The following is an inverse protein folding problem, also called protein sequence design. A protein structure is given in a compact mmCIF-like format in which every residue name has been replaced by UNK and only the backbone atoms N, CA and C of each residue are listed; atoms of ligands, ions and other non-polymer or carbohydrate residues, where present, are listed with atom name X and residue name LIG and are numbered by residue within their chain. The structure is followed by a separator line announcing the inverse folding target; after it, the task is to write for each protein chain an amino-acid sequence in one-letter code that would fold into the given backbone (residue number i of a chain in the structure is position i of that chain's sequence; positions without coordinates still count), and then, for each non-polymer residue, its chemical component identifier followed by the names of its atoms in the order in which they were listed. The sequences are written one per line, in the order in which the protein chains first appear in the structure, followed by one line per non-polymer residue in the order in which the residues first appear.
data_IF_697909931518
#
_entry.id   IF_697909931518
#
_cell.length_a   1.000
_cell.length_b   1.000
_cell.length_c   1.000
_cell.angle_alpha   90.00
_cell.angle_beta   90.00
_cell.angle_gamma   90.00
#
_symmetry.space_group_name_H-M   'P 1'
#
loop_
_entity.id
_entity.type
_entity.pdbx_description
1 polymer ?
#
# COMPACT_ATOMS: atom_id res chain seq x y z
N UNK A 1 10.23 -29.17 -2.77
CA UNK A 1 10.31 -27.63 -3.16
C UNK A 1 10.29 -27.11 -1.51
N UNK A 2 9.80 -28.00 -0.92
CA UNK A 2 9.85 -27.57 1.05
C UNK A 2 11.31 -27.79 1.37
N UNK A 3 12.43 -28.37 1.30
CA UNK A 3 13.47 -28.12 1.93
C UNK A 3 14.53 -27.04 2.12
N UNK A 4 14.75 -26.46 1.19
CA UNK A 4 15.39 -24.88 1.01
C UNK A 4 14.64 -23.90 2.06
N UNK A 5 13.65 -23.90 2.72
CA UNK A 5 12.75 -23.03 3.74
C UNK A 5 12.28 -23.90 4.90
N UNK A 6 12.72 -25.02 5.05
CA UNK A 6 12.91 -26.11 5.91
C UNK A 6 14.15 -26.34 6.98
N UNK A 7 15.10 -25.30 6.03
CA UNK A 7 16.50 -25.76 6.68
C UNK A 7 16.77 -25.93 7.98
N UNK A 8 17.26 -26.30 8.43
CA UNK A 8 17.69 -26.20 10.26
C UNK A 8 18.20 -25.11 10.98
N UNK A 9 18.52 -24.01 10.02
CA UNK A 9 19.37 -22.60 10.20
C UNK A 9 18.27 -21.57 10.22
N UNK A 10 17.19 -22.64 9.43
CA UNK A 10 16.01 -21.28 9.11
C UNK A 10 14.73 -21.54 10.87
N UNK A 11 15.51 -20.51 11.75
CA UNK A 11 14.30 -20.92 12.77
C UNK A 11 14.28 -19.01 12.84
N UNK A 12 12.63 -18.99 13.00
CA UNK A 12 12.03 -17.46 13.18
C UNK A 12 12.47 -16.96 14.07
N UNK A 13 12.81 -15.55 13.86
CA UNK A 13 13.30 -14.72 14.83
C UNK A 13 12.97 -13.31 14.76
N UNK A 14 12.66 -12.86 15.77
CA UNK A 14 11.92 -11.50 15.58
C UNK A 14 12.67 -10.55 16.24
N UNK A 15 13.17 -9.78 14.94
CA UNK A 15 14.24 -8.52 15.39
C UNK A 15 12.89 -6.81 15.27
N UNK A 16 13.58 -5.73 15.97
CA UNK A 16 13.32 -4.62 16.01
C UNK A 16 14.48 -3.67 15.49
N UNK A 17 13.85 -2.90 14.61
CA UNK A 17 14.92 -1.70 14.01
C UNK A 17 14.89 -0.85 15.05
N UNK A 18 16.15 0.17 15.39
CA UNK A 18 15.56 1.20 15.96
C UNK A 18 15.44 2.80 15.91
N UNK A 19 13.85 3.09 16.61
CA UNK A 19 12.92 3.74 16.17
C UNK A 19 13.18 5.33 16.79
N UNK A 20 14.12 5.34 17.31
CA UNK A 20 14.40 6.73 18.06
C UNK A 20 14.21 8.04 17.22
N UNK A 21 14.85 7.63 16.12
CA UNK A 21 15.08 9.08 15.08
C UNK A 21 13.34 9.15 14.57
N UNK A 22 12.60 7.92 14.14
CA UNK A 22 11.27 8.33 14.04
C UNK A 22 10.56 8.97 14.91
N UNK A 23 10.54 8.64 16.16
CA UNK A 23 10.15 9.44 17.56
C UNK A 23 10.34 10.68 17.57
N UNK A 24 11.34 11.11 17.45
CA UNK A 24 11.90 12.70 17.27
C UNK A 24 11.44 12.85 15.88
N UNK A 25 10.92 12.24 14.57
CA UNK A 25 9.93 13.00 13.58
C UNK A 25 8.89 12.92 14.16
N UNK A 26 8.68 12.53 14.27
CA UNK A 26 6.43 12.49 15.09
C UNK A 26 6.65 13.21 15.93
N UNK A 27 7.90 13.45 17.27
CA UNK A 27 7.55 14.65 17.83
C UNK A 27 7.85 15.60 17.56
N UNK A 28 8.42 16.27 16.54
CA UNK A 28 8.30 17.47 15.36
C UNK A 28 7.30 17.90 14.87
N UNK A 29 6.69 16.95 14.19
CA UNK A 29 5.71 16.74 13.36
C UNK A 29 4.36 17.21 14.27
N UNK A 30 4.37 16.78 15.44
CA UNK A 30 3.16 16.94 16.10
C UNK A 30 3.50 18.33 17.10
N UNK A 31 3.97 18.74 16.94
CA UNK A 31 4.05 20.38 17.22
C UNK A 31 3.79 21.26 16.45
N UNK A 32 3.76 20.63 14.58
CA UNK A 32 3.04 21.44 13.73
C UNK A 32 1.53 21.88 13.62
N UNK A 33 1.37 23.05 13.46
CA UNK A 33 -0.30 23.15 13.31
C UNK A 33 -0.88 23.28 11.74
N UNK A 34 0.05 23.58 10.87
CA UNK A 34 -0.17 23.59 9.20
C UNK A 34 -1.10 22.70 9.26
N UNK A 35 -1.92 22.98 7.87
CA UNK A 35 -2.89 21.96 7.50
C UNK A 35 -2.10 20.48 6.53
N UNK A 36 -0.73 20.56 6.32
CA UNK A 36 -0.03 19.39 5.53
C UNK A 36 0.35 18.76 6.98
N UNK A 37 0.93 19.48 7.90
CA UNK A 37 1.34 18.89 9.06
C UNK A 37 0.29 17.52 9.95
N UNK A 38 -0.47 18.92 9.78
CA UNK A 38 -2.03 18.04 10.94
C UNK A 38 -2.78 16.80 9.79
N UNK A 39 -2.44 17.14 8.64
CA UNK A 39 -2.93 15.95 7.34
C UNK A 39 -2.23 14.30 8.31
N UNK A 40 -0.64 14.58 8.41
CA UNK A 40 -0.17 13.29 8.33
C UNK A 40 0.14 13.06 10.03
N UNK A 41 -0.22 14.02 10.79
CA UNK A 41 -0.33 13.53 12.13
C UNK A 41 -1.83 12.55 12.36
N UNK A 42 -2.90 13.08 11.65
CA UNK A 42 -3.82 11.88 11.52
C UNK A 42 -3.91 10.73 10.69
N UNK A 43 -2.91 10.39 9.44
CA UNK A 43 -2.49 9.59 9.49
C UNK A 43 -1.36 8.65 9.80
N UNK A 44 -0.62 9.13 10.37
CA UNK A 44 0.55 8.44 11.52
C UNK A 44 -0.67 7.97 12.89
N UNK A 45 -1.59 8.64 13.26
CA UNK A 45 -2.12 8.26 14.10
C UNK A 45 -3.65 7.13 14.21
N UNK A 46 -3.92 6.95 12.90
CA UNK A 46 -4.25 5.65 12.87
C UNK A 46 -3.49 4.60 12.97
N UNK A 47 -4.83 3.52 13.35
CA UNK A 47 -4.75 1.81 13.90
C UNK A 47 -3.53 1.62 12.73
N UNK A 48 -2.55 0.62 13.29
CA UNK A 48 -2.13 -0.90 12.44
C UNK A 48 -2.79 -1.67 12.70
N UNK A 49 -3.88 -1.85 11.29
CA UNK A 49 -4.79 -2.78 11.11
C UNK A 49 -4.10 -4.50 11.31
N UNK A 50 -2.59 -4.38 10.67
CA UNK A 50 -2.10 -6.03 10.73
C UNK A 50 -1.74 -6.12 12.46
N UNK A 51 -1.90 -5.34 12.93
CA UNK A 51 -1.61 -5.82 14.94
C UNK A 51 -2.48 -5.54 15.38
N UNK A 52 -3.83 -5.02 15.16
CA UNK A 52 -4.89 -4.61 15.72
C UNK A 52 -6.15 -6.10 15.43
N UNK A 53 -6.04 -6.65 17.41
CA UNK A 53 -7.03 -7.32 17.24
C UNK A 53 -8.47 -7.60 16.89
N UNK A 54 -8.97 -8.86 16.14
CA UNK A 54 -10.15 -8.78 15.66
C UNK A 54 -9.88 -7.97 14.43
N UNK A 55 -9.24 -7.58 13.78
CA UNK A 55 -9.06 -7.11 12.35
C UNK A 55 -8.82 -7.91 11.52
N UNK A 56 -9.64 -8.09 10.14
CA UNK A 56 -9.47 -8.91 9.34
C UNK A 56 -7.71 -8.97 8.46
N UNK A 57 -6.78 -7.06 8.33
CA UNK A 57 -6.00 -7.17 8.04
C UNK A 57 -4.90 -8.37 9.17
N UNK A 58 -4.93 -7.86 10.41
CA UNK A 58 -4.49 -8.75 11.14
C UNK A 58 -4.69 -10.42 11.14
N UNK A 59 -5.72 -10.95 10.78
CA UNK A 59 -5.76 -12.15 10.57
C UNK A 59 -5.12 -12.91 9.17
N UNK A 60 -5.00 -12.11 7.92
CA UNK A 60 -5.03 -12.35 7.18
C UNK A 60 -3.33 -12.45 7.03
N UNK A 61 -3.00 -11.54 8.11
CA UNK A 61 -1.01 -11.34 7.97
C UNK A 61 -0.73 -12.79 9.52
N UNK A 62 -1.36 -13.35 9.82
CA UNK A 62 -0.90 -14.39 10.92
C UNK A 62 -1.08 -15.47 9.91
N UNK A 63 -2.06 -15.70 9.18
CA UNK A 63 -2.08 -16.85 8.57
C UNK A 63 -0.92 -16.93 7.13
N UNK A 64 -0.82 -15.70 6.72
CA UNK A 64 0.29 -15.38 5.63
C UNK A 64 1.56 -16.01 6.68
N UNK A 65 1.90 -15.16 7.55
CA UNK A 65 3.38 -15.24 8.33
C UNK A 65 3.10 -17.06 8.49
N UNK A 66 2.45 -17.55 8.92
CA UNK A 66 2.38 -19.19 9.59
C UNK A 66 1.94 -20.61 8.21
N UNK A 67 2.12 -19.56 7.06
CA UNK A 67 2.39 -20.72 5.93
C UNK A 67 3.69 -21.75 6.08
N UNK A 68 3.44 -23.04 5.35
CA UNK A 68 4.81 -24.07 5.99
C UNK A 68 5.71 -23.15 5.25
N UNK A 69 5.89 -22.34 3.79
CA UNK A 69 7.08 -22.03 3.11
C UNK A 69 7.64 -21.23 3.78
N UNK A 70 6.64 -20.02 4.90
CA UNK A 70 7.33 -18.53 5.20
C UNK A 70 7.08 -18.74 6.84
N UNK A 71 6.53 -19.80 7.70
CA UNK A 71 6.79 -19.67 9.11
C UNK A 71 8.20 -19.99 9.34
N UNK A 72 9.25 -19.99 8.78
CA UNK A 72 10.92 -20.46 9.40
C UNK A 72 11.29 -19.28 9.47
N UNK A 73 10.78 -17.99 8.14
CA UNK A 73 11.82 -17.06 7.89
C UNK A 73 11.42 -15.92 9.27
N UNK A 74 12.41 -15.11 9.05
CA UNK A 74 12.11 -14.02 10.32
C UNK A 74 11.71 -12.93 10.13
N UNK A 75 11.19 -12.72 10.85
CA UNK A 75 10.39 -10.93 11.23
C UNK A 75 11.03 -9.79 11.73
N UNK A 76 11.02 -8.79 10.82
CA UNK A 76 11.53 -7.19 10.75
C UNK A 76 10.74 -6.70 11.03
N UNK A 77 10.37 -5.39 12.58
CA UNK A 77 9.72 -4.38 12.19
C UNK A 77 10.32 -3.40 11.74
N UNK A 78 10.09 -2.32 10.87
CA UNK A 78 11.00 -1.48 10.58
C UNK A 78 10.13 0.11 10.00
N UNK A 79 10.65 0.92 10.78
CA UNK A 79 10.16 2.28 10.81
C UNK A 79 9.44 2.97 9.66
N UNK A 80 8.69 3.40 10.00
CA UNK A 80 7.33 4.50 9.05
C UNK A 80 8.04 5.24 7.75
N UNK A 81 8.76 6.57 8.67
CA UNK A 81 9.55 7.13 8.43
C UNK A 81 11.18 6.68 8.03
N UNK A 82 11.47 7.11 6.86
CA UNK A 82 12.46 6.74 6.11
C UNK A 82 13.56 7.82 5.05
N UNK A 83 14.23 7.59 4.37
CA UNK A 83 15.25 8.48 3.76
C UNK A 83 14.63 8.14 2.15
N UNK A 84 14.68 9.19 1.52
CA UNK A 84 14.09 9.11 0.18
C UNK A 84 15.12 7.79 -0.82
N UNK A 85 16.86 8.29 -0.44
CA UNK A 85 17.37 6.98 -0.80
C UNK A 85 16.95 5.58 -0.87
N UNK A 86 16.99 5.23 0.90
CA UNK A 86 16.22 4.09 1.30
C UNK A 86 15.09 3.67 0.43
N UNK A 87 14.22 4.33 -0.40
CA UNK A 87 12.94 4.39 -0.83
C UNK A 87 13.26 3.96 -1.97
N UNK A 88 14.22 4.51 -3.11
CA UNK A 88 13.91 4.98 -4.43
C UNK A 88 15.25 4.55 -4.91
N UNK A 89 16.51 4.91 -4.12
CA UNK A 89 17.90 4.61 -5.18
C UNK A 89 18.54 3.48 -5.06
N UNK A 90 18.56 2.76 -3.72
CA UNK A 90 18.72 1.65 -3.41
C UNK A 90 18.01 0.04 -4.33
N UNK A 91 16.73 0.62 -4.26
CA UNK A 91 15.78 -0.38 -5.03
C UNK A 91 15.84 0.44 -6.85
N UNK A 92 16.80 0.78 -7.40
CA UNK A 92 16.74 1.17 -8.67
C UNK A 92 15.82 1.98 -9.24
N UNK A 93 15.18 2.91 -8.68
CA UNK A 93 13.72 3.41 -8.99
C UNK A 93 14.50 4.88 -10.09
N UNK A 94 14.52 5.06 -11.16
CA UNK A 94 14.51 5.88 -11.99
C UNK A 94 14.40 7.22 -11.43
N UNK A 95 15.32 8.18 -12.09
CA UNK A 95 15.11 9.91 -11.39
C UNK A 95 13.64 10.33 -11.50
N UNK A 96 13.39 10.08 -12.66
CA UNK A 96 12.24 10.80 -12.79
C UNK A 96 10.88 10.08 -12.53
N UNK A 97 10.83 8.78 -12.08
CA UNK A 97 10.08 7.98 -11.48
C UNK A 97 9.56 8.86 -10.81
N UNK A 98 7.94 8.82 -11.16
CA UNK A 98 6.24 9.17 -10.30
C UNK A 98 6.59 9.18 -8.91
N UNK A 99 7.03 7.78 -8.24
CA UNK A 99 6.65 7.75 -6.56
C UNK A 99 8.16 8.85 -6.23
N UNK A 100 8.99 9.17 -6.20
CA UNK A 100 9.76 10.12 -6.08
C UNK A 100 9.46 12.00 -5.52
N UNK A 101 8.24 12.20 -6.25
CA UNK A 101 7.25 13.29 -6.42
C UNK A 101 6.47 13.32 -4.78
N UNK A 102 6.34 14.33 -4.72
CA UNK A 102 5.30 15.09 -3.57
C UNK A 102 4.57 14.47 -4.00
N UNK A 103 3.66 14.27 -5.38
CA UNK A 103 2.51 13.85 -6.05
C UNK A 103 1.65 12.61 -5.54
N UNK A 104 2.59 11.70 -5.25
CA UNK A 104 2.54 9.60 -4.81
C UNK A 104 3.26 9.26 -3.58
N UNK A 105 4.11 10.41 -2.68
CA UNK A 105 4.45 10.06 -1.46
C UNK A 105 4.26 11.53 -0.25
N UNK A 106 4.14 10.82 0.70
CA UNK A 106 4.36 12.19 2.06
C UNK A 106 5.26 12.04 2.54
N UNK A 107 5.63 13.53 2.13
CA UNK A 107 7.64 14.12 2.80
C UNK A 107 6.91 14.93 4.14
N UNK A 108 7.47 14.24 4.89
CA UNK A 108 7.99 15.05 6.46
C UNK A 108 8.14 16.26 6.45
N UNK A 109 9.68 16.31 5.71
CA UNK A 109 10.62 17.30 5.32
C UNK A 109 11.62 16.54 3.97
N UNK A 110 12.32 17.62 3.36
CA UNK A 110 13.34 17.16 2.30
C UNK A 110 13.85 15.75 2.27
N UNK A 111 14.13 15.11 3.68
CA UNK A 111 15.20 13.99 4.00
C UNK A 111 14.46 12.98 4.50
N UNK A 112 12.84 13.08 4.42
CA UNK A 112 12.43 12.19 5.24
C UNK A 112 10.71 12.10 4.64
N UNK A 113 10.38 10.80 4.36
CA UNK A 113 9.26 10.24 4.10
C UNK A 113 8.49 9.44 4.64
N UNK A 114 7.28 9.35 4.41
CA UNK A 114 6.61 7.79 5.20
C UNK A 114 6.98 6.94 3.79
N UNK A 115 7.14 5.79 4.01
CA UNK A 115 7.36 4.50 3.31
C UNK A 115 6.31 4.27 2.77
N UNK A 116 6.54 4.23 1.96
CA UNK A 116 5.17 3.73 0.50
C UNK A 116 5.12 2.20 0.41
N UNK A 117 6.13 1.18 1.02
CA UNK A 117 6.75 0.14 1.16
C UNK A 117 7.01 -0.82 2.06
N UNK A 118 6.62 -1.86 2.59
CA UNK A 118 7.46 -2.80 3.49
C UNK A 118 8.89 -3.12 3.21
N UNK A 119 9.29 -3.29 1.56
CA UNK A 119 10.07 -3.94 0.65
C UNK A 119 11.54 -3.49 1.52
N UNK A 120 11.74 -2.03 1.77
CA UNK A 120 13.12 -1.47 2.87
C UNK A 120 13.40 -2.26 3.79
N UNK A 121 12.75 -3.72 4.17
CA UNK A 121 13.01 -4.06 5.27
C UNK A 121 14.37 -5.05 4.67
N UNK A 122 14.35 -4.80 3.32
CA UNK A 122 16.11 -5.81 2.61
C UNK A 122 17.03 -5.43 3.26
N UNK A 123 16.93 -4.10 3.27
CA UNK A 123 18.28 -3.03 3.94
C UNK A 123 18.31 -2.82 5.45
N UNK A 124 17.71 -2.93 6.08
CA UNK A 124 17.60 -3.31 7.81
C UNK A 124 17.92 -4.28 7.77
N UNK A 125 17.68 -5.41 7.40
CA UNK A 125 17.68 -6.98 7.96
C UNK A 125 19.16 -7.39 7.55
N UNK A 126 19.37 -6.73 6.34
CA UNK A 126 20.85 -7.05 5.97
C UNK A 126 21.86 -6.25 6.64
N UNK A 127 21.23 -5.13 7.69
CA UNK A 127 22.39 -4.26 7.97
C UNK A 127 22.53 -5.11 9.30
N UNK A 128 22.11 -5.82 9.80
CA UNK A 128 22.37 -6.65 11.21
C UNK A 128 23.42 -7.48 11.04
N UNK A 129 24.75 -7.15 11.84
CA UNK A 129 25.79 -7.94 11.60
C UNK A 129 25.91 -9.49 11.60
N UNK A 130 24.97 -9.97 12.02
CA UNK A 130 24.54 -11.63 12.69
C UNK A 130 23.75 -11.75 10.99
N UNK A 131 22.86 -11.28 10.48
CA UNK A 131 22.35 -12.00 9.51
C UNK A 131 23.59 -11.96 8.45
N UNK A 132 24.37 -11.09 8.08
CA UNK A 132 25.66 -10.88 6.86
C UNK A 132 26.21 -12.68 7.26
N UNK A 133 26.52 -12.94 8.16
CA UNK A 133 26.93 -13.71 9.15
C UNK A 133 26.54 -15.44 9.02
N UNK A 134 25.22 -15.00 9.36
CA UNK A 134 24.28 -16.38 9.00
C UNK A 134 24.07 -16.87 7.60
N UNK A 135 24.30 -15.77 6.46
CA UNK A 135 23.86 -15.86 5.17
C UNK A 135 25.25 -16.63 4.76
N UNK A 136 26.61 -16.25 4.88
CA UNK A 136 27.98 -16.60 4.57
C UNK A 136 27.91 -18.34 5.26
N UNK A 137 27.87 -18.29 6.52
CA UNK A 137 27.32 -19.93 7.35
C UNK A 137 26.92 -21.17 6.48
N UNK A 138 25.81 -20.49 6.28
CA UNK A 138 24.60 -21.03 5.76
C UNK A 138 24.45 -21.28 4.41
N UNK A 139 24.22 -20.13 3.83
CA UNK A 139 23.99 -20.17 2.43
C UNK A 139 22.67 -19.73 2.38
N UNK A 140 21.74 -19.46 3.38
CA UNK A 140 20.45 -18.84 2.78
C UNK A 140 19.48 -18.01 4.31
N UNK A 141 19.31 -17.31 4.24
CA UNK A 141 18.04 -16.12 4.89
C UNK A 141 17.25 -15.84 4.24
N UNK A 142 15.63 -15.41 5.37
CA UNK A 142 15.05 -15.63 4.65
C UNK A 142 13.96 -14.60 6.02
N UNK A 143 13.29 -13.35 5.33
CA UNK A 143 12.54 -12.19 5.98
C UNK A 143 11.26 -11.67 5.84
N UNK A 144 10.19 -11.44 6.69
CA UNK A 144 9.12 -11.38 6.34
C UNK A 144 9.10 -9.68 6.93
N UNK A 145 8.17 -8.98 6.57
CA UNK A 145 8.10 -7.45 7.32
C UNK A 145 6.52 -7.53 6.63
N UNK A 146 5.57 -6.50 7.73
CA UNK A 146 4.58 -5.79 7.72
C UNK A 146 4.36 -4.79 8.50
N UNK A 147 3.28 -4.12 8.07
CA UNK A 147 2.57 -2.99 8.36
C UNK A 147 1.93 -2.17 7.67
N UNK A 148 1.94 -0.66 8.38
CA UNK A 148 1.55 0.47 7.61
C UNK A 148 2.38 0.69 6.49
N UNK A 149 1.83 1.28 5.20
CA UNK A 149 2.24 2.43 4.29
C UNK A 149 1.21 3.13 3.49
N UNK A 150 2.11 4.41 2.98
CA UNK A 150 1.46 5.47 2.97
C UNK A 150 1.44 5.94 1.49
N UNK A 151 0.47 6.33 0.77
CA UNK A 151 0.60 6.64 -0.39
C UNK A 151 -0.47 7.27 -0.51
N UNK A 152 0.09 8.53 -1.64
CA UNK A 152 -1.69 9.10 -2.38
C UNK A 152 -1.72 8.51 -3.29
N UNK A 153 -3.30 8.32 -3.29
CA UNK A 153 -3.62 7.63 -4.21
C UNK A 153 -5.20 8.11 -4.48
N UNK A 154 -5.74 7.89 -5.75
CA UNK A 154 -7.52 8.06 -5.92
C UNK A 154 -7.86 7.52 -4.72
N UNK A 155 -9.64 8.47 -4.83
CA UNK A 155 -10.36 8.31 -3.47
C UNK A 155 -11.62 7.27 -4.51
N UNK A 156 -11.13 5.97 -4.12
CA UNK A 156 -12.16 5.12 -4.19
C UNK A 156 -12.79 4.02 -3.34
N UNK A 157 -13.51 2.77 -3.54
CA UNK A 157 -13.96 1.90 -3.08
C UNK A 157 -12.86 1.37 -2.23
N UNK A 158 -11.50 0.71 -2.70
CA UNK A 158 -10.47 0.03 -2.75
C UNK A 158 -9.16 0.91 -2.18
N UNK A 159 -9.17 2.00 -2.63
CA UNK A 159 -7.68 3.24 -2.01
C UNK A 159 -7.75 3.57 -0.80
N UNK A 160 -7.11 3.70 -0.31
CA UNK A 160 -6.90 4.50 0.96
C UNK A 160 -5.36 4.83 0.72
N UNK A 161 -5.27 6.36 1.77
CA UNK A 161 -4.10 6.75 2.14
C UNK A 161 -3.05 5.60 2.52
N UNK A 162 -3.66 5.09 3.41
CA UNK A 162 -2.66 4.41 4.27
C UNK A 162 -3.44 2.99 4.13
N UNK A 163 -2.26 2.30 3.81
CA UNK A 163 -2.93 0.57 3.58
C UNK A 163 -1.76 -0.19 4.17
N UNK A 164 -1.53 -1.73 4.73
CA UNK A 164 -0.86 -2.64 4.83
C UNK A 164 -0.55 -3.62 4.31
N UNK A 165 1.10 -3.89 4.13
CA UNK A 165 1.90 -4.42 3.36
C UNK A 165 2.14 -5.72 4.06
N UNK A 166 2.26 -6.91 3.49
CA UNK A 166 3.47 -7.95 4.11
C UNK A 166 4.51 -8.03 2.31
N UNK A 167 5.55 -8.45 2.99
CA UNK A 167 6.69 -8.59 2.34
C UNK A 167 7.43 -9.51 2.65
N UNK A 168 7.85 -10.15 1.83
CA UNK A 168 8.91 -11.39 1.86
C UNK A 168 9.84 -11.24 1.49
N UNK A 169 11.50 -11.59 1.59
CA UNK A 169 12.62 -11.28 1.29
C UNK A 169 13.47 -12.94 1.54
N UNK A 170 13.78 -13.50 0.53
CA UNK A 170 14.67 -15.00 1.03
C UNK A 170 15.63 -14.70 -0.16
N UNK A 171 17.15 -15.23 0.52
CA UNK A 171 18.62 -14.68 -0.19
C UNK A 171 19.00 -16.55 -0.28
N UNK A 172 19.62 -16.92 -1.01
CA UNK A 172 19.93 -18.30 -1.11
C UNK A 172 21.51 -18.18 -2.11
N UNK A 173 22.19 -18.81 -2.12
CA UNK A 173 23.84 -19.33 -2.34
C UNK A 173 23.27 -19.90 -3.06
N UNK A 174 23.98 -19.48 -4.88
CA UNK A 174 23.61 -20.35 -6.22
C UNK A 174 24.06 -21.65 -6.12
N UNK A 175 25.12 -22.08 -5.29
CA UNK A 175 25.25 -23.66 -5.72
C UNK A 175 24.68 -24.15 -4.47
N UNK A 176 23.38 -23.86 -3.62
CA UNK A 176 22.41 -24.70 -2.82
C UNK A 176 21.29 -24.30 -4.36
N UNK A 177 20.92 -23.44 -4.19
CA UNK A 177 19.92 -23.09 -5.63
C UNK A 177 19.72 -22.39 -6.25
N UNK A 178 19.59 -22.31 -7.56
CA UNK A 178 19.63 -20.99 -8.42
C UNK A 178 17.33 -21.22 -8.43
N UNK A 179 17.14 -19.99 -7.85
CA UNK A 179 15.95 -19.49 -8.23
C UNK A 179 15.42 -18.84 -9.50
N UNK A 180 14.57 -19.62 -9.91
CA UNK A 180 13.46 -19.24 -10.90
C UNK A 180 12.12 -18.48 -10.54
N UNK A 181 11.39 -17.89 -11.32
CA UNK A 181 10.46 -17.69 -11.22
C UNK A 181 9.20 -18.36 -10.90
N UNK A 182 9.48 -19.84 -11.49
CA UNK A 182 8.81 -20.76 -10.46
C UNK A 182 8.56 -21.24 -9.68
N UNK A 183 9.75 -21.41 -9.23
CA UNK A 183 9.88 -21.37 -7.41
C UNK A 183 9.00 -20.78 -6.54
N UNK A 184 9.46 -18.54 -7.26
CA UNK A 184 8.64 -17.68 -6.66
C UNK A 184 6.92 -18.46 -6.99
N UNK A 185 6.78 -18.50 -7.91
CA UNK A 185 4.63 -19.08 -8.33
C UNK A 185 4.45 -19.96 -7.30
N UNK A 186 5.48 -20.68 -6.24
CA UNK A 186 4.66 -21.55 -6.05
C UNK A 186 4.45 -21.20 -4.65
N UNK A 187 5.35 -20.53 -4.20
CA UNK A 187 5.27 -19.58 -2.68
C UNK A 187 3.89 -18.81 -3.01
N UNK A 188 3.42 -17.91 -4.15
CA UNK A 188 2.36 -17.10 -3.89
C UNK A 188 0.71 -17.39 -4.04
N UNK A 189 0.93 -19.56 -4.62
CA UNK A 189 -0.06 -20.30 -5.00
C UNK A 189 -0.44 -21.04 -3.36
N UNK A 190 0.53 -20.94 -2.99
CA UNK A 190 0.51 -21.56 -1.36
C UNK A 190 -0.24 -20.40 -0.86
N UNK A 191 0.09 -19.25 -1.01
CA UNK A 191 -0.51 -17.88 -0.18
C UNK A 191 -1.80 -18.06 -0.72
N UNK A 192 -2.56 -17.70 -1.93
CA UNK A 192 -3.59 -17.96 -2.21
C UNK A 192 -4.47 -18.86 -1.92
N UNK A 193 -3.97 -20.00 -2.07
CA UNK A 193 -4.96 -21.53 -1.79
C UNK A 193 -5.18 -21.07 -0.70
N UNK A 194 -4.07 -20.70 0.55
CA UNK A 194 -4.42 -20.81 1.89
C UNK A 194 -5.02 -19.73 2.59
N UNK A 195 -5.33 -18.61 1.18
CA UNK A 195 -6.86 -17.54 1.94
C UNK A 195 -7.72 -17.78 1.25
N UNK A 196 -7.83 -18.55 0.01
CA UNK A 196 -9.34 -18.54 -0.56
C UNK A 196 -9.70 -19.62 -0.96
N UNK A 197 -8.97 -20.79 -0.76
CA UNK A 197 -8.93 -22.32 -1.29
C UNK A 197 -8.76 -22.86 -2.63
N UNK A 198 -8.60 -23.93 -2.56
CA UNK A 198 -7.48 -24.60 -3.85
C UNK A 198 -8.33 -24.36 -5.09
N UNK A 199 -9.34 -24.38 -5.25
CA UNK A 199 -10.50 -24.19 -6.26
C UNK A 199 -10.54 -22.56 -6.81
N UNK A 200 -9.35 -21.81 -6.44
CA UNK A 200 -9.54 -20.15 -6.70
C UNK A 200 -8.95 -20.51 -8.20
N UNK A 201 -9.16 -19.62 -8.95
CA UNK A 201 -8.94 -19.50 -10.39
C UNK A 201 -7.89 -18.39 -10.09
N UNK A 202 -6.66 -18.41 -10.55
CA UNK A 202 -5.25 -17.72 -10.51
C UNK A 202 -4.57 -17.19 -12.21
N UNK A 203 -3.98 -16.46 -12.33
CA UNK A 203 -3.43 -16.24 -13.10
C UNK A 203 -1.71 -14.91 -12.92
N UNK A 204 -1.17 -15.53 -13.58
CA UNK A 204 0.42 -14.16 -13.32
C UNK A 204 0.46 -13.71 -15.10
N UNK A 205 0.73 -12.60 -14.32
CA UNK A 205 1.36 -11.73 -15.59
C UNK A 205 2.41 -11.12 -15.35
N UNK A 206 3.07 -10.87 -16.30
CA UNK A 206 4.67 -10.38 -16.40
C UNK A 206 4.50 -8.80 -16.25
N UNK A 207 5.43 -8.17 -15.03
CA UNK A 207 5.02 -6.71 -15.09
C UNK A 207 6.66 -6.28 -14.86
N UNK A 208 7.15 -5.36 -14.84
CA UNK A 208 8.12 -4.24 -14.73
C UNK A 208 8.43 -3.99 -13.39
N UNK A 209 8.92 -4.12 -12.28
CA UNK A 209 9.38 -3.59 -11.09
C UNK A 209 10.91 -3.24 -11.25
N UNK A 210 10.78 -1.96 -11.00
CA UNK A 210 12.81 -1.37 -10.93
C UNK A 210 13.69 -2.63 -10.03
N UNK A 211 13.41 -3.03 -9.28
CA UNK A 211 14.01 -4.12 -8.09
C UNK A 211 13.77 -5.59 -8.04
N UNK A 212 13.22 -5.71 -9.30
CA UNK A 212 13.20 -7.51 -9.06
C UNK A 212 12.81 -7.60 -10.92
N UNK A 213 13.86 -8.24 -11.43
CA UNK A 213 13.72 -9.21 -12.77
C UNK A 213 13.88 -10.74 -12.82
N UNK A 214 13.15 -11.62 -13.54
CA UNK A 214 12.13 -11.48 -14.01
C UNK A 214 10.84 -10.44 -12.64
N UNK A 215 9.69 -9.86 -13.30
CA UNK A 215 8.84 -9.48 -12.40
C UNK A 215 7.72 -10.09 -12.60
N UNK A 216 6.45 -10.08 -11.72
CA UNK A 216 5.09 -10.80 -12.06
C UNK A 216 4.40 -10.28 -10.78
N UNK A 217 3.09 -10.05 -11.74
CA UNK A 217 1.56 -9.73 -10.86
C UNK A 217 0.92 -11.21 -10.75
N UNK A 218 -0.11 -11.59 -9.69
CA UNK A 218 -0.85 -12.67 -9.63
C UNK A 218 -2.13 -11.89 -10.02
N UNK A 219 -2.98 -12.41 -10.45
CA UNK A 219 -4.20 -11.97 -10.26
C UNK A 219 -5.28 -13.39 -9.74
N UNK A 220 -6.49 -12.76 -9.14
CA UNK A 220 -7.08 -14.05 -8.91
C UNK A 220 -8.70 -13.33 -9.23
N UNK A 221 -9.63 -14.25 -9.75
CA UNK A 221 -10.85 -14.21 -10.47
C UNK A 221 -11.88 -14.00 -9.19
N UNK A 222 -12.02 -12.77 -9.07
CA UNK A 222 -13.47 -12.56 -8.41
C UNK A 222 -14.86 -11.73 -9.16
N UNK A 223 -15.28 -12.71 -9.16
CA UNK A 223 -17.26 -12.09 -9.77
C UNK A 223 -16.91 -11.87 -11.14
N UNK A 224 -16.14 -12.71 -11.48
CA UNK A 224 -16.12 -12.70 -12.79
C UNK A 224 -14.76 -11.41 -13.67
N UNK A 225 -14.14 -10.91 -13.09
CA UNK A 225 -13.45 -10.29 -13.10
C UNK A 225 -11.88 -10.68 -12.65
N UNK A 226 -10.82 -10.36 -13.10
CA UNK A 226 -9.41 -10.67 -12.55
C UNK A 226 -9.20 -9.62 -12.02
N UNK A 227 -8.79 -9.56 -10.63
CA UNK A 227 -8.00 -8.71 -9.90
C UNK A 227 -7.07 -9.02 -9.38
N UNK A 228 -5.44 -7.68 -9.50
CA UNK A 228 -4.39 -7.94 -9.11
C UNK A 228 -4.66 -8.22 -7.48
N UNK A 229 -3.76 -9.18 -6.69
CA UNK A 229 -3.64 -9.26 -5.47
C UNK A 229 -2.46 -9.26 -5.00
N UNK A 230 -1.54 -9.27 -5.93
CA UNK A 230 0.42 -9.28 -4.86
C UNK A 230 0.89 -9.21 -6.19
N UNK A 231 2.42 -8.45 -5.98
CA UNK A 231 3.50 -7.98 -7.33
C UNK A 231 4.98 -9.17 -6.42
N UNK A 232 5.49 -9.59 -7.18
CA UNK A 232 6.46 -10.66 -6.80
C UNK A 232 7.79 -10.27 -7.72
N UNK A 233 8.84 -10.99 -7.37
CA UNK A 233 9.74 -11.06 -8.59
C UNK A 233 10.93 -11.62 -7.81
N UNK A 234 12.03 -11.81 -9.16
CA UNK A 234 13.55 -12.17 -8.28
C UNK A 234 14.40 -10.97 -7.91
N UNK A 235 15.03 -10.66 -7.01
CA UNK A 235 15.14 -9.33 -6.91
C UNK A 235 16.70 -9.04 -8.25
N UNK A 236 16.44 -7.79 -8.19
CA UNK A 236 17.21 -7.35 -9.41
C UNK A 236 18.38 -7.26 -9.25
N UNK A 237 19.88 -8.03 -9.87
CA UNK A 237 21.64 -7.66 -9.41
C UNK A 237 21.98 -6.42 -9.02
N UNK A 238 21.45 -5.51 -9.62
CA UNK A 238 22.27 -4.28 -8.70
C UNK A 238 21.08 -3.96 -7.49
N UNK A 239 20.22 -4.21 -7.48
CA UNK A 239 19.62 -4.17 -6.25
C UNK A 239 20.18 -4.62 -5.10
N UNK A 240 20.47 -6.66 -5.27
CA UNK A 240 21.74 -6.95 -4.59
C UNK A 240 22.97 -6.48 -4.38
N UNK A 241 23.37 -5.76 -5.23
CA UNK A 241 25.26 -5.16 -5.18
C UNK A 241 24.48 -3.62 -4.27
N UNK A 242 23.78 -3.32 -4.33
CA UNK A 242 23.44 -2.02 -3.38
C UNK A 242 23.13 -2.66 -2.19
N UNK A 243 22.31 -3.62 -1.67
CA UNK A 243 22.88 -4.19 -0.45
C UNK A 243 23.82 -5.04 0.29
N UNK A 244 25.17 -4.60 -0.54
CA UNK A 244 26.08 -5.76 -0.44
C UNK A 244 26.00 -7.12 -0.39
N UNK A 245 25.17 -7.37 -1.09
CA UNK A 245 25.19 -8.77 -1.58
C UNK A 245 25.87 -9.16 -2.84
N UNK A 246 26.82 -10.27 -3.15
CA UNK A 246 27.76 -10.42 -4.31
C UNK A 246 26.57 -10.96 -5.24
N UNK A 247 25.93 -10.88 -6.35
CA UNK A 247 24.70 -11.31 -6.97
C UNK A 247 25.39 -12.40 -7.91
N UNK A 248 26.77 -12.49 -7.87
CA UNK A 248 27.41 -13.66 -8.46
C UNK A 248 27.27 -15.23 -7.44
N UNK A 249 27.23 -15.17 -6.06
CA UNK A 249 27.20 -15.95 -5.43
C UNK A 249 26.08 -16.63 -5.27
N UNK A 250 25.01 -15.08 -4.90
CA UNK A 250 23.59 -15.38 -4.43
C UNK A 250 22.65 -14.91 -5.44
N UNK A 251 21.23 -15.43 -4.86
CA UNK A 251 20.16 -14.87 -5.70
C UNK A 251 19.14 -14.94 -4.77
N UNK A 252 18.18 -14.02 -4.84
CA UNK A 252 16.92 -13.99 -4.20
C UNK A 252 15.18 -13.77 -5.20
N UNK A 253 14.35 -14.41 -4.21
CA UNK A 253 13.06 -13.93 -4.42
C UNK A 253 12.44 -12.63 -3.57
N UNK A 254 11.50 -11.77 -4.07
CA UNK A 254 10.77 -11.00 -2.87
C UNK A 254 9.15 -11.13 -3.60
N UNK A 255 8.37 -11.21 -2.80
CA UNK A 255 7.27 -10.45 -2.85
C UNK A 255 6.31 -9.30 -2.08
N UNK A 256 5.46 -9.03 -2.28
CA UNK A 256 4.69 -7.58 -1.85
C UNK A 256 3.31 -7.74 -1.94
N UNK A 257 2.61 -7.38 -0.93
CA UNK A 257 1.25 -7.45 -1.10
C UNK A 257 0.33 -6.93 0.00
N UNK A 258 -0.86 -5.94 -0.59
CA UNK A 258 -1.93 -5.25 0.03
C UNK A 258 -2.47 -6.05 1.12
N UNK A 259 -3.23 -6.36 2.33
CA UNK A 259 -3.26 -6.87 3.21
C UNK A 259 -4.70 -6.61 3.56
N UNK A 260 -4.70 -5.66 3.15
CA UNK A 260 -6.82 -4.54 3.42
C UNK A 260 -7.25 -5.34 1.81
N UNK A 261 -6.63 -5.30 0.77
CA UNK A 261 -7.34 -5.69 -0.51
C UNK A 261 -7.43 -7.30 -0.12
N UNK A 262 -6.37 -7.87 0.28
CA UNK A 262 -6.68 -9.92 0.59
C UNK A 262 -8.07 -9.53 0.99
N UNK A 263 -8.01 -8.99 2.50
CA UNK A 263 -9.22 -8.99 3.09
C UNK A 263 -10.30 -8.80 2.69
N UNK A 264 -10.63 -7.77 2.06
CA UNK A 264 -11.53 -7.03 1.51
C UNK A 264 -12.17 -8.16 0.30
N UNK A 265 -11.16 -8.81 -0.32
CA UNK A 265 -11.44 -10.00 -0.94
C UNK A 265 -12.51 -11.35 -0.70
N UNK A 266 -11.20 -11.49 0.59
CA UNK A 266 -11.68 -13.23 1.48
C UNK A 266 -12.90 -12.26 1.98
N UNK A 267 -13.73 -11.71 2.18
CA UNK A 267 -14.93 -11.38 2.89
C UNK A 267 -15.69 -10.72 2.39
N UNK A 268 -15.26 -10.72 0.99
CA UNK A 268 -16.45 -9.51 0.35
C UNK A 268 -16.73 -7.96 0.73
N UNK A 269 -15.81 -7.31 1.36
CA UNK A 269 -15.93 -5.85 2.13
C UNK A 269 -16.51 -5.11 1.00
N UNK A 270 -17.27 -4.23 1.05
CA UNK A 270 -17.56 -3.71 -0.21
C UNK A 270 -16.86 -1.81 -0.90
N UNK A 271 -16.10 -1.93 0.77
CA UNK A 271 -15.33 -0.75 1.04
C UNK A 271 -14.25 -1.07 1.96
N UNK A 272 -13.33 -0.33 1.62
CA UNK A 272 -12.08 -0.15 2.46
C UNK A 272 -11.88 0.58 3.52
N UNK A 273 -13.01 1.56 3.85
CA UNK A 273 -13.36 2.41 4.91
C UNK A 273 -13.90 1.43 5.97
N UNK A 274 -14.93 0.69 5.45
CA UNK A 274 -15.14 -0.60 6.95
C UNK A 274 -13.92 -1.16 7.30
N UNK A 275 -13.21 -1.36 7.01
CA UNK A 275 -12.11 -1.91 8.22
C UNK A 275 -11.39 -1.06 9.12
N UNK A 276 -11.71 -0.13 9.22
CA UNK A 276 -11.48 1.07 9.94
C UNK A 276 -12.99 1.72 10.75
N UNK A 277 -14.21 0.83 10.80
CA UNK A 277 -15.42 1.02 11.60
C UNK A 277 -15.63 0.95 12.94
N UNK A 278 -15.92 1.68 13.42
CA UNK A 278 -16.36 1.09 15.25
C UNK A 278 -17.70 0.96 15.52
N UNK A 279 -18.78 0.60 14.58
CA UNK A 279 -19.94 -0.22 14.51
C UNK A 279 -19.42 -1.38 14.65
N UNK A 280 -20.03 -1.47 16.40
CA UNK A 280 -19.89 -3.12 16.45
C UNK A 280 -20.66 -4.04 15.23
N UNK A 281 -21.55 -3.77 14.75
CA UNK A 281 -22.20 -4.75 14.01
C UNK A 281 -21.12 -4.81 12.59
N UNK A 282 -20.78 -3.94 12.23
CA UNK A 282 -19.37 -4.53 11.64
C UNK A 282 -17.97 -4.83 11.92
N UNK A 283 -17.60 -4.58 13.09
CA UNK A 283 -16.49 -5.11 13.59
C UNK A 283 -16.48 -6.50 13.68
N UNK A 284 -17.70 -7.14 14.74
CA UNK A 284 -17.86 -8.81 14.68
C UNK A 284 -17.72 -9.07 13.52
N UNK A 285 -18.02 -8.93 12.38
CA UNK A 285 -18.43 -9.61 10.72
C UNK A 285 -16.98 -9.99 10.59
N UNK A 286 -15.65 -8.79 10.65
CA UNK A 286 -14.81 -8.45 10.62
C UNK A 286 -13.69 -9.47 11.07
N UNK A 287 -14.03 -9.80 12.31
CA UNK A 287 -13.25 -10.64 13.42
C UNK A 287 -13.43 -12.23 12.96
N UNK A 288 -13.61 -12.24 11.92
CA UNK A 288 -13.87 -13.62 11.36
C UNK A 288 -13.92 -13.90 9.90
N UNK A 289 -12.81 -14.28 8.77
CA UNK A 289 -12.27 -14.41 7.92
C UNK A 289 -13.17 -15.77 7.31
N UNK A 290 -13.90 -16.38 7.66
CA UNK A 290 -14.73 -17.53 6.92
C UNK A 290 -16.07 -16.65 6.43
N UNK A 291 -16.99 -15.94 6.93
CA UNK A 291 -17.79 -15.19 6.87
C UNK A 291 -17.73 -14.39 5.35
N UNK A 292 -18.53 -14.30 5.02
CA UNK A 292 -18.92 -12.80 3.94
C UNK A 292 -19.31 -12.02 4.80
N UNK A 293 -19.11 -10.63 4.52
CA UNK A 293 -19.51 -9.74 5.00
C UNK A 293 -21.19 -9.33 4.47
N UNK A 294 -22.25 -9.03 5.27
CA UNK A 294 -23.42 -8.46 4.90
C UNK A 294 -23.40 -7.40 5.50
N UNK A 295 -23.81 -6.71 4.51
CA UNK A 295 -23.97 -4.52 4.93
C UNK A 295 -24.86 -4.92 5.87
N UNK A 296 -24.59 -4.03 6.95
CA UNK A 296 -25.61 -3.36 8.02
C UNK A 296 -26.02 -2.37 7.80
N UNK A 297 -26.20 -1.31 6.82
CA UNK A 297 -26.71 -0.22 6.10
C UNK A 297 -26.85 -0.29 4.79
N UNK A 298 -28.00 0.74 3.98
CA UNK A 298 -28.30 0.12 2.81
C UNK A 298 -28.67 2.00 2.71
N UNK A 299 -27.95 2.70 3.00
CA UNK A 299 -28.17 4.10 2.95
C UNK A 299 -27.63 4.76 1.10
N UNK A 300 -28.79 5.37 0.70
CA UNK A 300 -28.65 5.84 -0.74
C UNK A 300 -27.32 6.81 -0.66
N UNK A 301 -26.32 7.11 -1.68
CA UNK A 301 -25.52 8.30 -1.99
C UNK A 301 -26.22 9.44 -2.52
N UNK A 302 -25.36 10.17 -2.40
CA UNK A 302 -25.46 11.23 -3.20
C UNK A 302 -24.38 11.89 -3.88
N UNK A 303 -24.59 12.27 -5.22
CA UNK A 303 -23.45 12.55 -6.31
C UNK A 303 -23.35 13.75 -6.48
N UNK A 304 -22.48 14.78 -6.49
CA UNK A 304 -22.39 15.98 -6.65
C UNK A 304 -21.19 15.92 -8.21
N UNK A 305 -21.34 16.88 -8.80
CA UNK A 305 -20.14 17.15 -9.95
C UNK A 305 -19.83 18.70 -9.99
N UNK A 306 -18.08 18.47 -10.22
CA UNK A 306 -17.89 19.73 -10.24
C UNK A 306 -16.82 19.94 -11.16
N UNK A 307 -17.26 20.56 -12.51
CA UNK A 307 -16.06 21.06 -13.83
C UNK A 307 -15.39 22.60 -13.20
N UNK A 308 -14.25 22.66 -13.57
CA UNK A 308 -13.14 23.38 -13.21
C UNK A 308 -12.08 23.52 -14.67
N UNK A 309 -11.71 24.59 -14.83
CA UNK A 309 -10.13 24.70 -16.00
C UNK A 309 -9.07 25.15 -14.65
N UNK A 310 -7.98 24.67 -15.18
CA UNK A 310 -6.73 24.88 -14.05
C UNK A 310 -5.70 25.11 -15.63
N UNK A 311 -4.14 25.34 -15.03
CA UNK A 311 -3.06 24.82 -15.08
C UNK A 311 -2.73 23.39 -15.53
N UNK A 312 -2.44 23.59 -16.82
CA UNK A 312 -1.52 22.18 -17.20
C UNK A 312 -0.66 21.62 -16.04
N UNK A 313 0.11 21.95 -15.45
CA UNK A 313 0.61 21.58 -14.38
C UNK A 313 -0.15 21.24 -12.67
N UNK A 314 -1.61 21.27 -13.12
CA UNK A 314 -2.10 20.69 -11.87
C UNK A 314 -1.90 19.49 -11.49
N UNK A 315 -1.98 19.16 -10.32
CA UNK A 315 -1.41 18.13 -9.37
C UNK A 315 -3.08 17.31 -9.14
N UNK A 316 -3.61 16.06 -9.74
CA UNK A 316 -4.77 15.67 -9.51
C UNK A 316 -4.63 15.12 -8.27
N UNK A 317 -3.52 14.58 -7.45
CA UNK A 317 -3.42 13.76 -6.19
C UNK A 317 -3.66 15.13 -5.33
N UNK A 318 -2.93 15.99 -5.56
CA UNK A 318 -3.61 17.06 -4.43
C UNK A 318 -4.28 17.80 -4.20
N UNK A 319 -5.67 17.55 -5.66
CA UNK A 319 -6.73 17.64 -5.25
C UNK A 319 -7.89 16.59 -5.07
N UNK A 320 -7.38 15.28 -4.95
CA UNK A 320 -7.87 14.28 -4.21
C UNK A 320 -7.51 14.68 -2.90
N UNK A 321 -6.37 15.10 -2.38
CA UNK A 321 -6.35 15.40 -0.73
C UNK A 321 -7.24 16.28 -0.23
N UNK A 322 -7.43 17.33 -1.41
CA UNK A 322 -8.49 18.74 -1.06
C UNK A 322 -9.36 18.33 -0.60
N UNK A 323 -10.33 17.25 -1.17
CA UNK A 323 -11.51 16.29 -1.51
C UNK A 323 -11.48 16.06 -0.04
N UNK A 324 -10.66 15.11 0.37
CA UNK A 324 -10.58 14.15 1.86
C UNK A 324 -10.36 15.28 3.27
N UNK A 325 -9.67 16.65 2.64
CA UNK A 325 -9.66 17.13 3.67
C UNK A 325 -11.15 17.99 4.15
N UNK A 326 -11.91 18.45 3.10
CA UNK A 326 -13.44 19.49 3.24
C UNK A 326 -14.52 18.21 3.48
N UNK A 327 -14.51 17.49 2.74
CA UNK A 327 -15.47 16.34 2.39
C UNK A 327 -15.38 15.37 4.23
N UNK A 328 -14.25 14.86 4.06
CA UNK A 328 -14.26 13.71 5.19
C UNK A 328 -14.14 12.05 4.66
N UNK A 329 -12.77 11.51 4.76
CA UNK A 329 -12.64 10.17 4.04
C UNK A 329 -14.26 9.55 4.46
N UNK A 330 -14.72 9.46 5.43
CA UNK A 330 -15.88 9.03 6.50
C UNK A 330 -17.33 8.91 5.45
N UNK A 331 -16.85 10.15 4.40
CA UNK A 331 -18.26 10.58 3.89
C UNK A 331 -18.07 10.40 1.91
N UNK A 332 -16.91 10.76 1.71
CA UNK A 332 -16.81 10.29 0.40
C UNK A 332 -16.42 8.71 0.09
N UNK A 333 -17.04 8.33 -0.82
CA UNK A 333 -16.84 6.79 -1.14
C UNK A 333 -16.04 6.78 -2.22
N UNK A 334 -16.24 7.88 -3.42
CA UNK A 334 -15.66 7.76 -4.70
C UNK A 334 -15.01 8.84 -5.66
N UNK A 335 -14.39 9.14 -6.47
CA UNK A 335 -13.92 10.81 -6.67
C UNK A 335 -13.76 9.55 -8.39
N UNK A 336 -14.61 10.22 -8.96
CA UNK A 336 -14.84 9.64 -10.52
C UNK A 336 -14.55 10.84 -11.89
N UNK A 337 -12.87 11.21 -12.27
CA UNK A 337 -12.80 11.55 -13.44
C UNK A 337 -13.41 11.38 -14.49
N UNK A 338 -14.74 12.29 -15.22
CA UNK A 338 -15.52 12.07 -15.90
C UNK A 338 -15.29 12.64 -17.25
N UNK A 339 -14.33 13.58 -16.84
CA UNK A 339 -14.23 14.19 -18.28
C UNK A 339 -12.53 14.86 -17.90
N UNK A 340 -11.35 15.05 -18.95
CA UNK A 340 -10.35 16.10 -19.34
C UNK A 340 -10.37 16.17 -20.11
N UNK A 341 -10.67 17.47 -20.58
CA UNK A 341 -11.18 17.95 -22.24
C UNK A 341 -9.95 19.51 -22.46
N UNK A 342 -9.16 19.27 -23.20
CA UNK A 342 -8.15 20.27 -23.76
C UNK A 342 -8.97 20.97 -24.91
N UNK A 343 -8.81 22.32 -25.05
CA UNK A 343 -9.35 23.13 -26.17
C UNK A 343 -8.60 24.64 -25.80
N UNK A 344 -7.58 24.64 -26.67
CA UNK A 344 -6.29 25.83 -26.74
C UNK A 344 -7.33 26.95 -27.27
N UNK A 345 -8.39 26.99 -27.93
CA UNK A 345 -9.00 28.12 -28.78
C UNK A 345 -10.19 28.59 -27.54
N UNK A 346 -10.20 27.75 -26.60
CA UNK A 346 -11.41 28.30 -25.76
C UNK A 346 -10.35 28.89 -23.77
N UNK A 347 -9.60 27.65 -23.94
CA UNK A 347 -8.90 28.23 -22.79
C UNK A 347 -7.59 28.52 -22.28
N UNK A 348 -6.78 28.74 -23.86
CA UNK A 348 -5.43 29.03 -23.82
C UNK A 348 -4.61 27.47 -23.80
N UNK A 349 -2.89 27.93 -24.39
CA UNK A 349 -2.39 26.89 -24.37
C UNK A 349 -1.90 26.03 -23.16
N UNK A 350 -2.06 26.73 -22.03
CA UNK A 350 -1.63 25.99 -20.32
C UNK A 350 -2.64 25.69 -19.91
N UNK A 351 -4.04 25.74 -20.22
CA UNK A 351 -5.21 24.83 -19.19
C UNK A 351 -5.75 24.27 -19.91
N UNK A 352 -6.47 23.24 -18.73
CA UNK A 352 -7.13 22.17 -19.07
C UNK A 352 -8.34 22.30 -18.04
N UNK A 353 -9.29 21.54 -19.08
CA UNK A 353 -10.74 21.57 -17.98
C UNK A 353 -10.69 20.18 -17.65
N UNK A 354 -11.18 19.94 -16.11
CA UNK A 354 -11.64 18.40 -15.71
C UNK A 354 -13.07 18.95 -15.45
N UNK A 355 -13.75 17.46 -15.39
CA UNK A 355 -15.15 17.08 -14.51
C UNK A 355 -14.67 16.06 -13.90
N UNK A 356 -14.80 16.14 -12.16
CA UNK A 356 -15.01 14.89 -11.18
C UNK A 356 -16.53 14.86 -10.88
N UNK A 357 -16.91 13.88 -10.57
CA UNK A 357 -17.94 13.28 -9.66
C UNK A 357 -17.63 13.08 -8.45
N UNK A 358 -18.28 13.45 -7.82
CA UNK A 358 -17.46 13.26 -5.99
C UNK A 358 -19.23 11.79 -5.39
N UNK A 359 -18.82 10.66 -5.36
CA UNK A 359 -19.73 10.10 -4.50
C UNK A 359 -19.81 10.08 -2.77
N UNK A 360 -21.06 11.02 -2.43
CA UNK A 360 -20.89 10.98 -1.13
C UNK A 360 -21.70 9.80 -0.38
N UNK A 361 -21.45 8.83 0.51
CA UNK A 361 -22.24 7.97 1.84
C UNK A 361 -21.67 7.50 2.65
N UNK A 362 -23.01 7.70 3.92
CA UNK A 362 -22.17 7.82 4.84
C UNK A 362 -22.66 5.99 4.77
N UNK A 363 -21.85 5.39 6.42
CA UNK A 363 -21.78 3.84 6.35
C UNK A 363 -22.69 3.97 7.82
N UNK A 364 -23.35 4.67 8.06
CA UNK A 364 -24.17 5.08 9.86
C UNK A 364 -25.34 5.46 9.68
N UNK A 365 -25.67 6.32 8.49
CA UNK A 365 -26.83 7.26 8.24
C UNK A 365 -27.22 7.67 6.78
N UNK A 366 -28.28 7.72 6.39
CA UNK A 366 -28.62 8.64 5.15
C UNK A 366 -28.07 10.12 5.05
N UNK A 367 -27.31 10.42 4.64
CA UNK A 367 -26.83 11.96 4.19
C UNK A 367 -28.13 12.76 3.63
N UNK A 368 -28.17 14.47 4.52
CA UNK A 368 -29.00 14.91 3.36
C UNK A 368 -28.15 15.49 2.42
N UNK A 369 -29.26 16.37 1.52
CA UNK A 369 -28.57 17.54 0.59
C UNK A 369 -27.75 18.36 0.76
N UNK A 370 -28.22 18.83 1.75
CA UNK A 370 -28.46 20.31 1.84
C UNK A 370 -26.71 20.08 3.10
N UNK A 371 -26.56 18.36 3.63
CA UNK A 371 -24.77 18.82 4.77
C UNK A 371 -24.30 18.31 3.40
N UNK A 372 -24.49 17.47 2.40
CA UNK A 372 -23.60 17.29 1.26
C UNK A 372 -23.52 18.61 0.11
N UNK A 373 -24.49 19.27 0.09
CA UNK A 373 -24.12 21.04 -0.47
C UNK A 373 -23.32 21.57 0.38
N UNK A 374 -23.22 21.88 1.60
CA UNK A 374 -22.48 22.91 2.05
C UNK A 374 -20.83 21.95 2.21
N UNK A 375 -20.88 21.06 2.24
CA UNK A 375 -19.27 20.59 2.13
C UNK A 375 -18.76 20.85 0.28
N UNK A 376 -19.60 20.62 -0.16
CA UNK A 376 -19.35 20.33 -1.87
C UNK A 376 -19.41 21.73 -2.12
N UNK A 377 -20.15 22.98 -2.22
CA UNK A 377 -19.85 24.40 -1.71
C UNK A 377 -17.88 24.66 -1.16
N UNK A 378 -18.69 24.13 -0.17
CA UNK A 378 -16.96 24.08 0.46
C UNK A 378 -15.85 23.94 -0.49
N UNK A 379 -15.72 22.70 -0.92
CA UNK A 379 -14.83 22.13 -1.93
C UNK A 379 -14.42 23.23 -2.83
N UNK A 380 -15.82 23.66 -3.67
CA UNK A 380 -15.61 24.51 -4.84
C UNK A 380 -14.69 25.76 -4.36
N UNK A 381 -15.52 26.31 -3.42
CA UNK A 381 -14.77 27.36 -2.89
C UNK A 381 -13.15 27.42 -3.05
N UNK A 382 -12.52 26.27 -2.14
CA UNK A 382 -10.79 26.16 -1.73
C UNK A 382 -10.77 25.53 -2.80
N UNK A 383 -11.28 24.96 -3.93
CA UNK A 383 -10.60 24.92 -5.51
C UNK A 383 -10.03 25.69 -5.97
N UNK A 384 -11.18 27.18 -5.71
CA UNK A 384 -10.72 28.23 -6.45
C UNK A 384 -9.69 28.70 -6.17
N UNK A 385 -9.54 28.76 -4.65
CA UNK A 385 -8.39 29.84 -4.05
C UNK A 385 -7.01 28.83 -3.99
N UNK A 386 -6.72 27.50 -3.83
CA UNK A 386 -5.72 26.63 -3.81
C UNK A 386 -5.20 26.22 -5.17
N UNK A 387 -6.07 26.27 -6.32
CA UNK A 387 -5.62 26.00 -7.54
C UNK A 387 -5.84 26.98 -8.87
N UNK A 388 -6.35 27.94 -8.07
CA UNK A 388 -6.89 29.27 -8.91
C UNK A 388 -7.57 28.81 -10.25
N UNK A 389 -8.70 28.06 -9.50
CA UNK A 389 -8.96 27.26 -10.78
C UNK A 389 -10.14 28.16 -10.93
N UNK A 390 -11.11 27.92 -11.95
CA UNK A 390 -12.32 29.07 -12.86
C UNK A 390 -13.11 27.41 -13.08
N UNK A 391 -13.93 27.91 -11.71
CA UNK A 391 -15.42 26.60 -12.23
C UNK A 391 -16.31 27.14 -12.83
N UNK A 392 -17.19 26.07 -12.99
CA UNK A 392 -17.98 26.30 -14.79
C UNK A 392 -19.28 25.57 -14.11
#
# INVERSE_FOLDING_TARGET
MSDIYNAPHLQRHNYKTDMSEQEKLFAKLNAKTDAESKRLQRYIAMADLSKQDGSPVKLITEKVLNLPTLKNLDIIETPEVITPELVFDLFNFPKDHPARSASDSYFLDANHVLRPHTSLMWKYYLDIPEIKKRLEENGSIGVLSFGKCYRRDEIDWQHSNILHQIDGFFVIRKDIKTLDQKDLENILVEVCEALYGKDVKYKFVVDHFPYTDPSVEMNIEMNGQMVEILGAGIAHPNVLKNLGIDPEKYNAWAFGFGSDRLAMIKQNIPDIRLLYSQDERVTKQLADLEHKFVPVSKYPPITRDISFIVDKSFDLNAYYELIREIAGSEMTEEVKLLDKYKNEAKFGKDKISYTFRTIYRSLDRTLTSEEVDTKHKKLEEVTIQKFGAVVR
#
